data_IF_919296114345
#
_entry.id   IF_919296114345
#
_cell.length_a   1.000
_cell.length_b   1.000
_cell.length_c   1.000
_cell.angle_alpha   90.00
_cell.angle_beta   90.00
_cell.angle_gamma   90.00
#
_symmetry.space_group_name_H-M   'P 1'
#
loop_
_entity.id
_entity.type
_entity.pdbx_description
1 polymer ?
#
# COMPACT_ATOMS: atom_id res chain seq x y z
N UNK A 1 65.61 -54.83 -40.42
CA UNK A 1 64.83 -55.20 -38.80
C UNK A 1 65.38 -53.89 -38.50
N UNK A 2 64.11 -53.19 -37.80
CA UNK A 2 62.28 -53.15 -37.88
C UNK A 2 62.13 -51.66 -37.91
N UNK A 3 61.24 -51.08 -39.01
CA UNK A 3 59.43 -50.70 -38.60
C UNK A 3 59.24 -50.47 -37.07
N UNK A 4 59.25 -49.14 -36.64
CA UNK A 4 57.92 -49.35 -35.95
C UNK A 4 57.77 -47.57 -36.56
N UNK A 5 56.25 -47.55 -36.99
CA UNK A 5 55.58 -46.61 -37.34
C UNK A 5 55.10 -45.79 -36.11
N UNK A 6 54.68 -44.62 -36.20
CA UNK A 6 54.05 -43.78 -35.08
C UNK A 6 52.85 -43.30 -35.62
N UNK A 7 52.20 -43.92 -35.24
CA UNK A 7 50.53 -43.43 -35.59
C UNK A 7 50.10 -42.12 -35.77
N UNK A 8 49.20 -41.14 -35.99
CA UNK A 8 48.30 -40.14 -36.13
C UNK A 8 47.73 -40.34 -35.33
N UNK A 9 47.91 -39.04 -34.25
CA UNK A 9 47.01 -38.82 -32.71
C UNK A 9 46.57 -37.62 -33.62
N UNK A 10 45.41 -37.17 -34.15
CA UNK A 10 44.87 -36.07 -34.11
C UNK A 10 44.13 -35.79 -32.75
N UNK A 11 44.40 -34.90 -32.15
CA UNK A 11 43.99 -34.69 -30.63
C UNK A 11 43.04 -33.54 -31.51
N UNK A 12 41.56 -34.27 -31.43
CA UNK A 12 40.50 -33.40 -31.85
C UNK A 12 39.86 -32.51 -30.82
N UNK A 13 40.21 -31.44 -30.72
CA UNK A 13 40.08 -30.52 -29.53
C UNK A 13 38.18 -30.44 -29.44
N UNK A 14 37.80 -31.61 -28.18
CA UNK A 14 36.64 -31.19 -28.38
C UNK A 14 35.96 -29.55 -27.53
N UNK A 15 35.59 -28.71 -28.88
CA UNK A 15 35.33 -27.38 -28.48
C UNK A 15 33.71 -27.42 -26.98
N UNK A 16 34.88 -26.90 -26.34
CA UNK A 16 33.55 -26.51 -25.05
C UNK A 16 32.40 -25.58 -25.38
N UNK A 17 31.61 -26.68 -25.22
CA UNK A 17 29.86 -26.11 -25.74
C UNK A 17 30.01 -24.51 -25.33
N UNK A 18 29.85 -23.45 -25.79
CA UNK A 18 29.92 -22.18 -25.25
C UNK A 18 28.34 -22.15 -24.98
N UNK A 19 28.98 -21.78 -23.78
CA UNK A 19 27.60 -22.32 -21.63
C UNK A 19 26.54 -21.41 -22.68
N UNK A 20 25.14 -21.97 -21.89
CA UNK A 20 24.54 -21.83 -21.74
C UNK A 20 23.99 -20.28 -21.12
N UNK A 21 23.21 -19.66 -22.47
CA UNK A 21 22.65 -17.81 -21.61
C UNK A 21 22.59 -18.15 -20.60
N UNK A 22 23.45 -17.62 -19.19
CA UNK A 22 23.07 -16.81 -18.00
C UNK A 22 22.33 -16.34 -18.11
N UNK A 23 20.60 -16.94 -17.34
CA UNK A 23 19.49 -16.49 -16.95
C UNK A 23 19.99 -15.64 -15.35
N UNK A 24 19.97 -14.49 -15.49
CA UNK A 24 20.22 -13.40 -14.67
C UNK A 24 18.80 -13.39 -14.29
N UNK A 25 18.75 -13.87 -12.86
CA UNK A 25 17.21 -13.50 -12.04
C UNK A 25 17.77 -12.18 -11.76
N UNK A 26 16.97 -10.90 -12.46
CA UNK A 26 16.77 -9.96 -11.91
C UNK A 26 16.61 -9.39 -10.76
N UNK A 27 17.00 -9.27 -9.33
CA UNK A 27 16.63 -8.79 -8.35
C UNK A 27 16.74 -7.07 -7.96
N UNK A 28 15.54 -6.95 -8.59
CA UNK A 28 15.43 -5.03 -7.74
C UNK A 28 14.93 -5.01 -6.26
N UNK A 29 16.32 -4.32 -5.58
CA UNK A 29 15.78 -3.91 -4.68
C UNK A 29 15.50 -2.91 -4.51
N UNK A 30 14.32 -2.61 -4.20
CA UNK A 30 13.34 -1.65 -4.21
C UNK A 30 13.87 -0.27 -3.25
N UNK A 31 14.30 0.83 -4.35
CA UNK A 31 14.46 2.26 -4.04
C UNK A 31 13.59 2.61 -3.13
N UNK A 32 14.02 3.72 -2.10
CA UNK A 32 13.02 4.66 -1.33
C UNK A 32 12.05 4.92 -2.31
N UNK A 33 12.73 5.63 -3.55
CA UNK A 33 11.54 6.65 -4.46
C UNK A 33 10.17 4.88 -4.81
N UNK A 34 10.99 4.56 -4.93
CA UNK A 34 9.81 3.24 -5.50
C UNK A 34 8.52 2.97 -3.97
N UNK A 35 9.47 2.45 -2.96
CA UNK A 35 8.49 2.80 -1.49
C UNK A 35 7.48 4.05 -1.55
N UNK A 36 8.06 5.61 -1.97
CA UNK A 36 7.83 6.25 -1.85
C UNK A 36 6.20 6.49 -2.55
N UNK A 37 6.84 5.86 -4.22
CA UNK A 37 5.80 5.26 -5.36
C UNK A 37 4.73 5.39 -4.91
N UNK A 38 4.79 4.15 -4.36
CA UNK A 38 3.57 3.16 -4.13
C UNK A 38 2.80 3.44 -2.82
N UNK A 39 3.49 4.23 -1.47
CA UNK A 39 2.55 5.17 -1.24
C UNK A 39 1.70 6.03 -1.40
N UNK A 40 2.43 6.98 -2.23
CA UNK A 40 1.94 8.01 -3.17
C UNK A 40 0.14 7.52 -4.12
N UNK A 41 0.57 6.24 -4.58
CA UNK A 41 -0.96 5.92 -5.84
C UNK A 41 -1.40 5.29 -4.66
N UNK A 42 -1.28 4.29 -3.34
CA UNK A 42 -2.36 4.14 -2.75
C UNK A 42 -2.99 4.97 -1.78
N UNK A 43 -2.39 6.52 -1.50
CA UNK A 43 -2.69 7.43 -0.69
C UNK A 43 -3.99 8.17 -2.19
N UNK A 44 -3.45 8.08 -2.93
CA UNK A 44 -4.62 9.24 -3.77
C UNK A 44 -5.37 7.50 -5.01
N UNK A 45 -5.49 6.64 -4.77
CA UNK A 45 -6.12 5.63 -4.64
C UNK A 45 -7.51 5.85 -3.87
N UNK A 46 -7.23 5.82 -2.60
CA UNK A 46 -7.97 6.12 -1.60
C UNK A 46 -9.11 7.20 -0.97
N UNK A 47 -8.02 8.44 -1.97
CA UNK A 47 -8.45 10.09 -1.70
C UNK A 47 -8.06 10.27 -0.47
N UNK A 48 -6.84 9.72 0.25
CA UNK A 48 -6.22 10.08 1.56
C UNK A 48 -4.96 11.01 1.51
N UNK A 49 -4.57 11.30 2.62
CA UNK A 49 -3.30 12.44 2.70
C UNK A 49 -2.63 12.05 3.85
N UNK A 50 -1.40 12.58 3.85
CA UNK A 50 -0.48 12.31 4.46
C UNK A 50 0.44 13.76 5.04
N UNK A 51 0.51 13.59 6.65
CA UNK A 51 1.56 14.45 7.21
C UNK A 51 2.52 13.32 8.13
N UNK A 52 3.82 14.57 7.93
CA UNK A 52 5.07 14.20 8.55
C UNK A 52 5.92 15.08 9.53
N UNK A 53 6.14 14.50 10.84
CA UNK A 53 7.22 14.80 11.62
C UNK A 53 8.38 13.81 11.66
N UNK A 54 9.51 14.38 11.15
CA UNK A 54 11.00 14.29 11.55
C UNK A 54 11.97 14.70 12.70
N UNK A 55 12.84 14.22 12.94
CA UNK A 55 14.05 14.44 13.94
C UNK A 55 14.91 13.79 13.01
N UNK A 56 15.71 12.59 13.55
CA UNK A 56 17.09 11.99 12.63
C UNK A 56 17.22 11.98 11.65
N UNK A 57 16.04 12.20 10.66
CA UNK A 57 16.56 12.10 9.27
C UNK A 57 16.00 13.54 8.62
N UNK A 58 15.74 14.59 9.41
CA UNK A 58 16.01 15.79 8.71
C UNK A 58 15.48 16.43 7.52
N UNK A 59 14.56 15.52 7.29
CA UNK A 59 13.52 15.91 5.93
C UNK A 59 13.64 14.55 4.90
N UNK A 60 14.07 13.47 4.90
CA UNK A 60 14.52 12.90 3.99
C UNK A 60 12.82 12.08 3.56
N UNK A 61 12.07 11.64 4.61
CA UNK A 61 10.78 11.54 4.59
C UNK A 61 9.94 11.99 3.49
N UNK A 62 9.95 13.42 3.53
CA UNK A 62 9.32 14.22 2.95
C UNK A 62 9.90 14.55 1.94
N UNK A 63 11.27 14.42 1.56
CA UNK A 63 12.32 14.34 0.51
C UNK A 63 11.50 13.40 -0.70
N UNK A 64 11.58 12.05 -0.46
CA UNK A 64 11.01 11.04 -0.86
C UNK A 64 10.21 11.12 -1.20
N UNK A 65 8.74 11.42 -0.78
CA UNK A 65 7.35 11.58 -1.18
C UNK A 65 7.31 12.36 -2.15
N UNK A 66 8.08 13.75 -2.07
CA UNK A 66 8.39 15.01 -2.79
C UNK A 66 8.83 14.67 -4.23
N UNK A 67 9.54 13.50 -4.29
CA UNK A 67 10.01 13.49 -4.92
C UNK A 67 9.74 12.16 -6.46
N UNK A 68 8.29 12.07 -6.10
CA UNK A 68 7.10 11.19 -6.61
C UNK A 68 6.53 12.51 -7.27
N UNK A 69 6.20 11.68 -9.10
CA UNK A 69 4.92 12.47 -9.23
C UNK A 69 3.62 12.38 -9.17
N UNK A 70 3.20 13.49 -8.88
CA UNK A 70 1.57 13.44 -7.99
C UNK A 70 1.63 13.87 -6.90
N UNK A 71 2.54 13.42 -5.85
CA UNK A 71 2.63 13.61 -4.23
C UNK A 71 1.89 15.32 -4.00
N UNK A 72 1.60 16.38 -4.74
CA UNK A 72 0.82 17.12 -4.12
C UNK A 72 -0.54 16.92 -4.09
N UNK A 73 -0.97 15.54 -4.68
CA UNK A 73 -2.29 15.31 -4.07
C UNK A 73 -2.66 14.67 -2.85
N UNK A 74 -1.92 14.08 -2.24
CA UNK A 74 -1.34 13.67 -0.96
C UNK A 74 -0.54 13.76 0.25
N UNK A 75 0.39 14.12 -0.13
CA UNK A 75 1.07 14.26 0.95
C UNK A 75 0.94 16.57 1.12
N UNK A 76 0.92 16.44 2.20
CA UNK A 76 0.15 17.72 3.19
C UNK A 76 1.16 18.51 3.61
N UNK A 77 2.29 18.01 3.63
CA UNK A 77 3.42 18.56 4.29
C UNK A 77 3.77 17.77 5.58
N UNK A 78 4.69 18.83 6.76
CA UNK A 78 5.29 18.07 7.69
C UNK A 78 6.29 19.28 8.34
N UNK A 79 7.33 18.88 8.91
CA UNK A 79 8.16 19.55 9.84
C UNK A 79 9.23 18.78 10.19
N UNK A 80 10.51 19.22 10.16
CA UNK A 80 11.68 18.73 11.09
C UNK A 80 11.68 19.68 12.69
N UNK A 81 11.42 18.23 13.50
CA UNK A 81 11.36 19.27 14.77
C UNK A 81 12.50 18.73 15.50
N UNK A 82 13.31 19.03 14.79
CA UNK A 82 14.61 18.22 15.73
C UNK A 82 15.17 18.80 17.43
N UNK A 83 15.32 20.31 17.32
CA UNK A 83 14.88 20.77 18.91
C UNK A 83 13.96 20.05 19.90
N UNK A 84 14.23 19.68 20.75
CA UNK A 84 13.10 19.14 21.80
C UNK A 84 12.00 20.25 22.21
N UNK A 85 12.10 21.41 22.39
CA UNK A 85 10.78 22.41 22.50
C UNK A 85 9.87 22.32 21.34
N UNK A 86 10.68 22.21 19.82
CA UNK A 86 9.79 22.55 18.73
C UNK A 86 8.62 21.22 18.84
N UNK A 87 9.36 19.73 19.47
CA UNK A 87 8.43 18.64 19.31
C UNK A 87 7.26 19.37 20.36
N UNK A 88 7.13 19.84 21.01
CA UNK A 88 5.89 20.26 22.48
C UNK A 88 5.42 21.27 21.45
N UNK A 89 6.03 22.40 20.95
CA UNK A 89 5.09 23.63 20.51
C UNK A 89 4.63 23.57 19.18
N UNK A 90 5.07 22.84 18.30
CA UNK A 90 4.60 22.14 17.26
C UNK A 90 3.64 21.17 17.16
N UNK A 91 4.10 20.09 17.48
CA UNK A 91 3.22 18.86 17.60
C UNK A 91 3.08 18.24 18.87
N UNK A 92 2.80 19.05 19.69
CA UNK A 92 1.98 18.90 20.66
C UNK A 92 2.34 17.71 21.75
N UNK A 93 3.68 17.54 21.62
CA UNK A 93 4.20 16.46 22.48
C UNK A 93 4.05 16.58 23.77
N UNK A 94 3.82 15.78 24.71
CA UNK A 94 3.87 15.96 26.16
C UNK A 94 4.93 15.98 26.56
N UNK A 95 5.35 17.21 28.00
CA UNK A 95 6.48 17.93 28.31
C UNK A 95 7.13 16.46 29.32
N UNK A 96 5.50 16.26 30.29
CA UNK A 96 5.78 15.16 31.13
C UNK A 96 6.75 14.03 30.49
N UNK A 97 6.17 13.51 29.67
CA UNK A 97 6.29 12.24 28.94
C UNK A 97 8.43 12.87 28.34
N UNK A 98 8.56 13.62 27.69
CA UNK A 98 9.83 13.93 27.48
C UNK A 98 10.70 14.32 28.57
N UNK A 99 10.46 14.71 30.11
CA UNK A 99 10.52 15.15 31.43
C UNK A 99 11.38 13.31 31.90
N UNK A 100 10.42 12.18 31.55
CA UNK A 100 10.67 10.93 31.98
C UNK A 100 11.47 10.12 31.28
N UNK A 101 11.08 10.39 30.01
CA UNK A 101 11.50 9.17 28.91
C UNK A 101 12.91 9.72 28.37
N UNK A 102 13.20 10.86 27.89
CA UNK A 102 13.42 12.03 26.87
C UNK A 102 13.11 11.58 25.62
N UNK A 103 13.64 12.45 24.54
CA UNK A 103 12.97 11.76 23.13
C UNK A 103 13.01 10.50 22.51
N UNK A 104 13.44 9.70 22.55
CA UNK A 104 14.06 9.01 21.88
C UNK A 104 12.84 8.07 22.73
N UNK A 105 11.53 7.83 22.80
CA UNK A 105 10.74 6.70 23.01
C UNK A 105 9.86 6.20 22.22
N UNK A 106 9.15 5.57 22.17
CA UNK A 106 8.16 5.25 21.21
C UNK A 106 6.81 5.87 21.52
N UNK A 107 6.40 6.72 22.69
CA UNK A 107 5.15 7.10 22.62
C UNK A 107 5.12 8.74 22.20
N UNK A 108 6.81 8.97 22.22
CA UNK A 108 6.76 10.40 21.65
C UNK A 108 7.09 10.30 20.18
N UNK A 109 7.36 9.30 19.34
CA UNK A 109 7.10 9.14 18.17
C UNK A 109 5.40 9.23 18.16
N UNK A 110 4.94 8.66 18.63
CA UNK A 110 3.27 8.46 18.19
C UNK A 110 2.60 9.49 18.30
N UNK A 111 2.56 10.64 19.27
CA UNK A 111 2.50 12.00 19.36
C UNK A 111 3.44 12.62 18.56
N UNK A 112 4.42 12.56 17.93
CA UNK A 112 4.56 13.25 16.90
C UNK A 112 3.86 13.09 15.60
N UNK A 113 3.46 12.22 15.03
CA UNK A 113 2.99 11.01 13.90
C UNK A 113 1.15 11.74 14.22
N UNK A 114 0.85 11.81 15.28
CA UNK A 114 -0.27 12.23 15.46
C UNK A 114 -0.54 13.98 15.60
N UNK A 115 0.22 14.52 15.86
CA UNK A 115 0.99 15.80 15.69
C UNK A 115 0.87 16.73 14.16
N UNK A 116 1.88 15.83 13.64
CA UNK A 116 1.94 16.01 12.29
C UNK A 116 0.45 15.75 11.25
N UNK A 117 -0.57 15.12 11.86
CA UNK A 117 -1.65 14.83 11.33
C UNK A 117 -2.70 16.50 11.79
N UNK A 118 -2.44 17.11 13.02
CA UNK A 118 -2.65 17.88 13.47
C UNK A 118 -2.34 19.07 12.21
N UNK A 119 -0.70 19.31 12.36
CA UNK A 119 -0.52 20.64 11.80
C UNK A 119 -0.81 20.82 10.47
N UNK A 120 -0.83 19.46 10.22
CA UNK A 120 -1.37 19.67 8.32
C UNK A 120 -2.44 19.85 7.94
N UNK A 121 -3.15 19.70 9.15
CA UNK A 121 -4.58 19.79 8.52
C UNK A 121 -4.81 21.38 8.19
N UNK A 122 -5.90 21.40 7.01
CA UNK A 122 -6.29 22.81 6.84
C UNK A 122 -7.85 22.92 5.55
N UNK A 123 -8.26 23.62 5.90
CA UNK A 123 -10.02 23.88 5.10
C UNK A 123 -10.82 23.03 5.44
N UNK A 124 -10.68 22.63 6.85
CA UNK A 124 -11.65 21.67 7.49
C UNK A 124 -11.58 19.92 7.14
N UNK A 125 -10.02 19.90 6.04
CA UNK A 125 -9.91 18.47 5.83
C UNK A 125 -8.99 17.92 6.69
N UNK A 126 -9.48 17.31 7.68
CA UNK A 126 -8.18 16.70 8.35
C UNK A 126 -7.55 15.60 7.45
N UNK A 127 -5.95 15.82 7.70
CA UNK A 127 -4.92 15.20 6.86
C UNK A 127 -5.26 13.76 7.63
N UNK A 128 -5.48 12.65 7.10
CA UNK A 128 -5.52 11.21 7.01
C UNK A 128 -4.18 10.18 8.12
N UNK A 129 -3.46 10.09 7.71
CA UNK A 129 -2.23 9.84 7.91
C UNK A 129 -0.98 10.63 8.72
N UNK A 130 -0.19 10.06 9.26
CA UNK A 130 0.72 10.93 10.68
C UNK A 130 1.80 10.17 9.88
N UNK A 131 3.08 10.74 10.01
CA UNK A 131 4.60 9.60 10.03
C UNK A 131 5.05 10.71 11.22
N UNK A 132 5.99 9.48 12.23
CA UNK A 132 6.57 10.39 13.47
C UNK A 132 8.19 9.68 13.12
N UNK A 133 8.96 10.48 13.38
CA UNK A 133 10.57 9.45 13.86
C UNK A 133 11.03 10.15 15.02
N UNK A 134 12.04 9.40 15.97
CA UNK A 134 12.83 10.06 16.83
C UNK A 134 13.68 8.82 16.96
N UNK A 135 15.30 9.14 17.11
CA UNK A 135 15.74 8.00 17.16
C UNK A 135 17.60 8.86 17.26
N UNK A 136 18.48 7.75 17.83
CA UNK A 136 19.92 8.62 17.62
C UNK A 136 20.89 7.95 16.07
N UNK A 137 20.90 9.00 15.53
CA UNK A 137 21.60 8.89 14.56
C UNK A 137 23.35 8.65 14.47
N UNK A 138 24.11 8.73 15.95
CA UNK A 138 25.31 9.13 15.47
C UNK A 138 25.87 10.34 15.30
N UNK A 139 27.30 10.52 15.37
CA UNK A 139 27.92 9.12 15.20
C UNK A 139 28.24 9.00 16.83
N UNK A 140 27.61 9.48 18.29
CA UNK A 140 27.64 9.86 19.55
C UNK A 140 26.63 9.16 20.13
N UNK A 141 26.32 8.45 20.99
CA UNK A 141 25.24 7.78 21.67
C UNK A 141 24.65 9.16 22.43
N UNK A 142 23.06 9.04 22.70
CA UNK A 142 22.54 10.61 23.11
C UNK A 142 21.29 10.06 24.60
N UNK A 143 21.85 10.49 25.98
CA UNK A 143 20.56 10.25 26.97
C UNK A 143 21.16 8.72 26.85
N UNK A 144 21.92 7.87 27.04
CA UNK A 144 22.41 6.80 27.33
C UNK A 144 22.48 5.69 26.27
N UNK A 145 21.23 6.11 24.95
CA UNK A 145 20.89 4.82 24.19
C UNK A 145 21.85 4.81 23.14
N UNK A 146 21.85 3.99 22.40
CA UNK A 146 22.99 3.53 21.50
C UNK A 146 22.64 4.08 20.20
N UNK A 147 23.83 4.72 19.53
CA UNK A 147 24.11 4.83 17.98
C UNK A 147 23.28 3.62 16.99
N UNK A 148 21.65 4.18 16.40
CA UNK A 148 21.01 3.15 15.55
C UNK A 148 19.84 2.90 16.21
N UNK A 149 19.54 3.54 17.32
CA UNK A 149 18.14 3.33 18.32
C UNK A 149 16.95 4.03 17.39
N UNK A 150 16.17 3.67 16.94
CA UNK A 150 15.46 4.39 16.24
C UNK A 150 13.57 3.62 16.97
N UNK A 151 13.05 4.72 16.92
CA UNK A 151 11.20 5.02 16.73
C UNK A 151 10.94 5.35 15.76
N UNK A 152 9.65 4.66 15.12
CA UNK A 152 8.56 5.50 14.49
C UNK A 152 7.32 4.91 14.31
N UNK A 153 6.38 6.05 14.24
CA UNK A 153 5.02 5.92 14.30
C UNK A 153 4.22 6.26 13.26
N UNK A 154 3.12 5.30 12.94
CA UNK A 154 2.18 5.84 11.65
C UNK A 154 1.07 6.18 12.40
N UNK A 155 0.07 7.33 12.57
CA UNK A 155 -0.90 7.78 13.10
C UNK A 155 -2.49 7.71 11.99
N UNK A 156 -3.32 7.65 12.53
CA UNK A 156 -4.59 7.63 11.59
C UNK A 156 -5.98 8.06 12.28
N UNK A 157 -6.86 8.05 11.68
CA UNK A 157 -8.36 8.25 12.21
C UNK A 157 -8.78 6.90 13.64
N UNK A 158 -7.40 5.95 13.70
CA UNK A 158 -7.92 4.36 14.65
C UNK A 158 -7.16 5.01 15.72
N UNK A 159 -5.93 5.69 15.67
CA UNK A 159 -5.37 6.52 17.04
C UNK A 159 -3.61 6.26 16.19
N UNK A 160 -2.59 6.44 17.14
CA UNK A 160 -1.07 6.39 17.01
C UNK A 160 -0.67 5.47 17.68
N UNK A 161 0.54 4.84 17.43
CA UNK A 161 1.41 3.82 18.07
C UNK A 161 2.74 4.04 17.59
N UNK A 162 3.44 3.92 18.74
CA UNK A 162 5.29 3.86 18.21
C UNK A 162 5.56 2.73 18.22
N UNK A 163 6.59 2.27 17.27
CA UNK A 163 6.78 0.96 16.78
C UNK A 163 8.38 1.00 16.96
N UNK A 164 8.94 -0.18 17.70
CA UNK A 164 10.29 -0.51 17.65
C UNK A 164 10.81 -0.41 19.43
N UNK A 165 11.52 -0.55 19.47
CA UNK A 165 13.03 0.13 19.08
C UNK A 165 13.93 -0.72 18.26
N UNK A 166 14.07 0.12 16.66
CA UNK A 166 15.15 -0.38 16.18
C UNK A 166 16.19 -0.44 16.01
N UNK A 167 17.22 -1.11 15.47
CA UNK A 167 18.61 -0.86 15.94
C UNK A 167 19.26 -0.99 14.28
N UNK A 168 19.32 0.24 14.03
CA UNK A 168 19.42 0.22 12.20
C UNK A 168 21.08 0.48 12.34
N UNK A 169 21.77 -0.17 11.43
CA UNK A 169 23.62 0.19 11.38
C UNK A 169 24.18 1.35 11.18
N UNK A 170 24.99 1.69 12.04
CA UNK A 170 26.21 3.22 12.05
C UNK A 170 27.19 2.65 10.52
N UNK A 171 27.07 3.79 9.89
CA UNK A 171 26.92 5.47 10.04
C UNK A 171 25.97 5.90 10.06
N UNK A 172 26.07 6.99 10.60
CA UNK A 172 24.65 7.95 10.72
C UNK A 172 24.10 8.27 9.48
N UNK A 173 24.51 8.49 8.48
CA UNK A 173 23.82 8.35 7.26
C UNK A 173 23.22 7.34 7.02
N UNK A 174 23.76 5.99 6.86
CA UNK A 174 22.70 4.99 6.91
C UNK A 174 21.65 4.36 8.01
N UNK A 175 22.21 5.19 9.29
CA UNK A 175 21.09 4.89 10.37
C UNK A 175 19.65 5.79 9.50
N UNK A 176 19.84 7.36 9.05
CA UNK A 176 19.02 8.17 8.54
C UNK A 176 18.42 7.06 7.34
N UNK A 177 19.04 6.99 6.19
CA UNK A 177 18.48 6.28 4.85
C UNK A 177 17.81 5.40 5.80
N UNK A 178 17.91 4.08 6.14
CA UNK A 178 16.99 2.91 7.36
C UNK A 178 16.05 3.67 7.64
N UNK A 179 15.83 4.47 8.71
CA UNK A 179 14.88 4.79 9.06
C UNK A 179 13.68 5.27 8.11
N UNK A 180 14.02 6.45 6.99
CA UNK A 180 12.89 7.03 6.09
C UNK A 180 12.94 5.45 4.84
N UNK A 181 13.58 4.55 4.93
CA UNK A 181 12.96 3.26 4.25
C UNK A 181 12.14 2.53 4.91
N UNK A 182 12.44 2.70 6.47
CA UNK A 182 11.27 1.93 7.36
C UNK A 182 10.13 2.98 7.83
N UNK A 183 9.83 4.04 7.83
CA UNK A 183 8.87 4.95 7.86
C UNK A 183 7.97 4.33 6.52
N UNK A 184 8.24 4.70 5.76
CA UNK A 184 7.67 4.62 4.27
C UNK A 184 7.19 3.32 3.78
N UNK A 185 7.84 1.99 4.58
CA UNK A 185 7.41 0.60 4.64
C UNK A 185 5.92 0.60 5.68
N UNK A 186 6.20 0.97 6.74
CA UNK A 186 5.43 0.70 8.05
C UNK A 186 3.98 2.05 7.20
N UNK A 187 4.15 2.87 6.88
CA UNK A 187 3.10 3.77 6.51
C UNK A 187 2.48 2.91 4.91
N UNK A 188 3.10 2.09 3.92
CA UNK A 188 3.03 1.21 2.91
C UNK A 188 1.51 -0.10 3.77
N UNK A 189 2.62 -0.44 4.47
CA UNK A 189 1.50 -1.50 5.33
C UNK A 189 0.55 -1.68 5.92
N UNK A 190 0.35 -0.41 6.10
CA UNK A 190 -0.82 0.56 7.06
C UNK A 190 -1.94 0.65 6.20
N UNK A 191 -1.22 1.28 4.99
CA UNK A 191 -2.14 1.25 3.78
C UNK A 191 -2.93 0.01 2.98
N UNK A 192 -2.02 -0.92 2.84
CA UNK A 192 -2.23 -2.67 2.65
C UNK A 192 -3.58 -2.97 3.32
N UNK A 193 -3.25 -3.09 4.95
CA UNK A 193 -4.04 -3.70 5.76
C UNK A 193 -5.30 -2.63 6.00
N UNK A 194 -5.13 -1.55 5.60
CA UNK A 194 -6.94 -0.78 5.68
C UNK A 194 -7.61 -1.55 4.34
N UNK A 195 -6.93 -1.32 3.08
CA UNK A 195 -7.35 -1.86 1.97
C UNK A 195 -7.95 -3.45 2.00
N UNK A 196 -7.45 -4.09 2.77
CA UNK A 196 -8.01 -5.56 2.97
C UNK A 196 -9.16 -5.06 3.76
N UNK A 197 -9.18 -4.54 4.76
CA UNK A 197 -10.44 -4.36 5.79
C UNK A 197 -11.28 -3.64 5.28
N UNK A 198 -10.81 -2.97 4.65
CA UNK A 198 -12.75 -2.11 3.92
C UNK A 198 -12.58 -3.09 3.28
N UNK A 199 -12.19 -3.90 2.37
CA UNK A 199 -12.87 -4.91 1.06
C UNK A 199 -13.75 -5.70 1.47
N UNK A 200 -12.84 -6.45 3.11
CA UNK A 200 -13.86 -7.51 3.79
C UNK A 200 -15.18 -6.80 4.06
N UNK A 201 -14.98 -5.53 4.93
CA UNK A 201 -16.16 -4.86 5.87
C UNK A 201 -17.45 -4.91 4.19
N UNK A 202 -16.83 -4.71 2.84
CA UNK A 202 -17.41 -4.09 2.02
C UNK A 202 -18.26 -5.35 1.69
N UNK A 203 -17.58 -6.86 1.49
CA UNK A 203 -17.96 -8.21 1.13
C UNK A 203 -18.80 -8.74 2.56
N UNK A 204 -18.90 -8.30 3.51
CA UNK A 204 -19.71 -8.52 4.82
C UNK A 204 -21.10 -7.81 4.38
N UNK A 205 -21.17 -6.15 4.46
CA UNK A 205 -22.45 -5.81 4.06
C UNK A 205 -22.77 -6.19 3.02
N UNK A 206 -22.44 -6.61 1.92
CA UNK A 206 -23.28 -7.26 0.16
C UNK A 206 -23.70 -8.43 0.56
N UNK A 207 -23.33 -9.48 1.43
CA UNK A 207 -23.63 -10.56 1.64
C UNK A 207 -25.09 -10.67 2.87
N UNK A 208 -24.98 -9.46 3.60
CA UNK A 208 -26.05 -9.44 5.03
C UNK A 208 -27.25 -8.75 3.98
N UNK A 209 -26.78 -8.16 2.71
CA UNK A 209 -27.88 -7.78 2.48
C UNK A 209 -28.75 -8.40 2.04
N UNK A 210 -28.11 -9.01 0.34
CA UNK A 210 -28.63 -10.22 0.03
C UNK A 210 -29.24 -11.20 0.72
N UNK A 211 -28.76 -11.45 2.00
CA UNK A 211 -29.63 -12.31 3.02
C UNK A 211 -30.93 -11.98 3.25
N UNK A 212 -31.01 -10.88 3.22
CA UNK A 212 -32.23 -9.84 4.07
C UNK A 212 -32.66 -9.85 2.66
N UNK A 213 -32.68 -9.52 1.67
CA UNK A 213 -33.80 -9.59 0.33
C UNK A 213 -33.99 -10.68 -0.22
N UNK A 214 -33.32 -11.85 0.47
CA UNK A 214 -33.67 -13.86 0.14
C UNK A 214 -35.24 -13.88 0.99
N UNK A 215 -35.30 -12.93 2.30
CA UNK A 215 -35.97 -12.91 3.32
C UNK A 215 -37.32 -12.41 2.92
N UNK A 216 -37.43 -11.22 1.92
CA UNK A 216 -38.32 -10.46 1.15
C UNK A 216 -38.51 -10.14 0.14
N UNK A 217 -39.61 -11.29 -0.70
CA UNK A 217 -39.66 -11.47 -1.66
C UNK A 217 -40.55 -9.97 -2.83
N UNK A 218 -39.93 -8.74 -2.44
CA UNK A 218 -40.52 -7.69 -2.86
C UNK A 218 -39.69 -6.99 -4.20
N UNK A 219 -40.63 -5.95 -5.11
CA UNK A 219 -39.28 -5.70 -5.84
C UNK A 219 -38.58 -4.48 -6.04
N UNK A 220 -38.95 -3.36 -4.57
CA UNK A 220 -39.09 -1.94 -4.48
C UNK A 220 -37.38 -2.03 -3.83
N UNK A 221 -37.16 -3.01 -3.54
CA UNK A 221 -35.80 -2.94 -2.45
C UNK A 221 -34.37 -2.56 -3.26
N UNK A 222 -34.33 -2.80 -4.75
CA UNK A 222 -33.18 -2.83 -5.20
C UNK A 222 -32.55 -1.12 -5.73
N UNK A 223 -33.76 -0.04 -5.27
CA UNK A 223 -33.33 1.33 -5.63
C UNK A 223 -32.16 1.77 -4.23
N UNK A 224 -32.98 1.26 -3.08
CA UNK A 224 -32.55 1.42 -2.20
C UNK A 224 -31.19 0.49 -1.63
N UNK A 225 -30.83 -0.54 -2.21
CA UNK A 225 -29.60 -1.32 -2.51
C UNK A 225 -28.29 -0.33 -3.21
N UNK A 226 -28.90 0.20 -4.29
CA UNK A 226 -27.60 0.94 -5.16
C UNK A 226 -27.58 2.09 -4.55
N UNK A 227 -28.12 3.06 -4.08
CA UNK A 227 -28.51 4.00 -3.10
C UNK A 227 -27.11 3.63 -1.69
N UNK A 228 -27.23 2.57 -1.05
CA UNK A 228 -26.83 2.24 -0.16
C UNK A 228 -25.34 2.24 -0.32
N UNK A 229 -25.20 1.32 -1.54
CA UNK A 229 -23.78 1.07 -1.95
C UNK A 229 -23.14 2.08 -2.59
N UNK A 230 -23.55 3.33 -2.69
CA UNK A 230 -23.02 4.84 -3.34
C UNK A 230 -22.73 5.09 -2.14
N UNK A 231 -23.66 5.43 -1.40
CA UNK A 231 -23.14 6.12 0.40
C UNK A 231 -21.87 5.80 1.04
N UNK A 232 -21.47 4.45 0.59
CA UNK A 232 -20.52 4.11 1.87
C UNK A 232 -19.33 3.71 0.85
N UNK A 233 -19.49 3.89 -1.19
CA UNK A 233 -18.75 3.79 -1.30
C UNK A 233 -17.88 5.48 -1.84
N UNK A 234 -17.89 6.35 -1.79
CA UNK A 234 -18.16 7.66 -2.33
C UNK A 234 -16.55 7.80 -3.31
N UNK A 235 -15.65 7.38 -3.14
CA UNK A 235 -14.91 7.27 -4.17
C UNK A 235 -13.86 6.38 -4.80
N UNK A 236 -14.93 5.35 -5.65
CA UNK A 236 -14.58 4.46 -7.05
C UNK A 236 -15.20 5.30 -7.66
N UNK A 237 -14.39 6.07 -8.62
CA UNK A 237 -14.44 6.09 -10.18
C UNK A 237 -14.72 4.67 -11.19
N UNK A 238 -16.10 5.07 -11.64
CA UNK A 238 -16.79 4.18 -12.11
C UNK A 238 -16.00 3.13 -13.56
N UNK A 239 -16.18 1.60 -12.62
CA UNK A 239 -17.01 0.61 -14.35
C UNK A 239 -16.74 -0.83 -13.54
N UNK A 240 -15.98 -1.42 -12.57
CA UNK A 240 -16.09 -3.05 -12.79
C UNK A 240 -16.86 -3.15 -12.18
N UNK A 241 -17.28 -2.96 -10.80
CA UNK A 241 -18.56 -2.98 -10.05
C UNK A 241 -19.75 -3.21 -10.43
N UNK A 242 -20.28 -2.30 -11.41
CA UNK A 242 -21.18 -1.85 -12.15
C UNK A 242 -21.63 -3.05 -13.18
N UNK A 243 -20.61 -3.03 -13.58
CA UNK A 243 -20.80 -3.91 -14.79
C UNK A 243 -21.18 -5.64 -14.21
N UNK A 244 -20.50 -6.20 -13.35
CA UNK A 244 -21.40 -7.36 -13.09
C UNK A 244 -22.74 -7.41 -12.33
N UNK A 245 -23.50 -5.96 -11.91
CA UNK A 245 -24.54 -5.96 -11.28
C UNK A 245 -25.66 -5.79 -12.42
N UNK A 246 -25.19 -5.25 -13.71
CA UNK A 246 -25.80 -4.74 -14.87
C UNK A 246 -25.85 -6.23 -15.82
N UNK A 247 -24.87 -7.28 -15.87
CA UNK A 247 -24.98 -8.57 -16.03
C UNK A 247 -26.45 -9.38 -15.68
N UNK A 248 -25.80 -9.68 -14.42
CA UNK A 248 -26.95 -10.06 -13.70
C UNK A 248 -28.27 -9.50 -13.70
N UNK A 249 -28.40 -8.58 -13.85
CA UNK A 249 -29.82 -7.92 -14.14
C UNK A 249 -30.54 -7.87 -15.67
N UNK A 250 -29.43 -8.01 -16.31
CA UNK A 250 -30.02 -8.27 -17.96
C UNK A 250 -30.09 -9.98 -18.06
N UNK A 251 -29.82 -10.90 -17.49
CA UNK A 251 -29.63 -12.39 -17.02
C UNK A 251 -30.78 -12.49 -16.46
N UNK A 252 -31.07 -12.12 -15.65
CA UNK A 252 -32.84 -12.64 -14.43
C UNK A 252 -33.29 -11.17 -15.17
N UNK A 253 -33.94 -10.42 -15.87
CA UNK A 253 -34.67 -10.15 -16.87
C UNK A 253 -35.09 -11.23 -17.75
N UNK A 254 -34.21 -11.80 -18.37
CA UNK A 254 -34.12 -12.62 -19.62
C UNK A 254 -34.49 -13.95 -19.62
N UNK A 255 -34.60 -14.06 -18.06
CA UNK A 255 -35.04 -15.85 -17.30
C UNK A 255 -36.46 -15.60 -16.66
N UNK A 256 -36.82 -14.11 -16.71
CA UNK A 256 -38.18 -13.75 -16.12
C UNK A 256 -39.43 -13.65 -17.11
N UNK A 257 -38.88 -12.92 -18.61
CA UNK A 257 -39.13 -12.98 -19.63
C UNK A 257 -39.53 -14.55 -20.21
N UNK A 258 -38.66 -15.32 -20.15
CA UNK A 258 -38.57 -16.56 -20.73
C UNK A 258 -39.75 -17.28 -19.89
N UNK A 259 -40.05 -17.32 -18.35
CA UNK A 259 -40.79 -17.84 -17.39
C UNK A 259 -42.42 -17.55 -17.50
N UNK A 260 -42.65 -16.06 -18.27
CA UNK A 260 -43.87 -15.31 -18.83
C UNK A 260 -44.06 -15.67 -20.50
N UNK A 261 -43.02 -16.13 -20.78
CA UNK A 261 -43.41 -16.37 -22.38
C UNK A 261 -44.00 -17.95 -22.56
N UNK A 262 -43.48 -18.98 -21.92
CA UNK A 262 -43.60 -20.12 -22.23
C UNK A 262 -42.72 -20.75 -23.55
N UNK A 263 -41.64 -20.38 -24.19
CA UNK A 263 -41.22 -20.31 -25.23
C UNK A 263 -39.74 -21.62 -24.22
N UNK A 264 -39.89 -22.64 -24.63
CA UNK A 264 -39.08 -23.45 -24.95
C UNK A 264 -37.82 -23.88 -25.84
N UNK A 265 -36.53 -23.96 -25.80
CA UNK A 265 -35.33 -24.19 -27.11
C UNK A 265 -35.80 -25.16 -27.89
N UNK A 266 -36.67 -24.52 -29.17
CA UNK A 266 -36.68 -25.60 -30.05
C UNK A 266 -35.38 -26.59 -30.45
N UNK A 267 -35.51 -28.01 -30.73
CA UNK A 267 -34.12 -28.66 -31.06
C UNK A 267 -34.00 -28.42 -32.12
N UNK A 268 -32.82 -28.22 -32.97
CA UNK A 268 -32.63 -28.24 -34.22
C UNK A 268 -32.54 -29.68 -34.32
N UNK A 269 -33.66 -30.17 -35.27
CA UNK A 269 -33.48 -31.20 -36.08
C UNK A 269 -32.58 -31.38 -37.56
N UNK A 270 -31.57 -32.32 -37.68
CA UNK A 270 -31.04 -32.38 -39.06
C UNK A 270 -32.27 -32.34 -39.97
N UNK A 271 -32.07 -31.43 -41.14
CA UNK A 271 -32.64 -31.98 -42.58
C UNK A 271 -32.01 -30.82 -43.66
N UNK A 272 -30.95 -32.21 -44.14
CA UNK A 272 -30.27 -32.48 -45.64
C UNK A 272 -31.04 -31.06 -46.23
N UNK A 273 -30.75 -30.39 -47.29
CA UNK A 273 -30.74 -30.11 -48.64
C UNK A 273 -29.55 -29.73 -49.37
N UNK A 274 -29.10 -30.32 -50.49
CA UNK A 274 -27.96 -29.59 -50.80
C UNK A 274 -28.23 -28.07 -51.90
N UNK A 275 -27.18 -27.51 -52.52
CA UNK A 275 -27.41 -26.57 -53.73
C UNK A 275 -28.35 -26.58 -55.10
N UNK A 276 -28.95 -26.14 -55.68
CA UNK A 276 -29.11 -26.21 -57.08
C UNK A 276 -29.07 -24.76 -57.74
N UNK A 277 -27.85 -24.32 -58.47
CA UNK A 277 -27.84 -23.17 -58.97
C UNK A 277 -27.20 -21.80 -58.78
#
# INVERSE_FOLDING_TARGET
MSSVAMSSATATATALNPSSEIKYIKRTAETVRDIAGDVVQLLKDAGETVGVAESLTGGGIMAALTSVEGASAVFRGGVVSYATPLKQLLLHVDAELISRHGVIHGEVAAQMAAGARTITTFDGIQTTWGIGTTGVAGPDSQDGKPVGMVFIAIASASGSQGLGPFHFPSPRDRVREATVIEALNQLRKALVARSHESFIAEQRFISSVRSRNRASSGLHDYEELVFSVRILSPFRSDNVAMSGIRSHFQQGLRDKTRKETGEEPQTASSASNEPLL
#
